data_IF_305345406807
#
_entry.id   IF_305345406807
#
_cell.length_a   1.000
_cell.length_b   1.000
_cell.length_c   1.000
_cell.angle_alpha   90.00
_cell.angle_beta   90.00
_cell.angle_gamma   90.00
#
_symmetry.space_group_name_H-M   'P 1'
#
loop_
_entity.id
_entity.type
_entity.pdbx_description
1 polymer ?
#
# COMPACT_ATOMS: atom_id res chain seq x y z
N UNK A 1 20.97 25.89 -15.36
CA UNK A 1 19.87 25.08 -14.28
C UNK A 1 18.85 24.09 -14.99
N UNK A 2 18.96 24.63 -16.73
CA UNK A 2 18.37 23.08 -17.76
C UNK A 2 18.67 21.85 -17.33
N UNK A 3 20.21 22.22 -17.96
CA UNK A 3 21.33 20.80 -18.14
C UNK A 3 21.48 19.92 -16.61
N UNK A 4 21.16 20.58 -15.79
CA UNK A 4 21.25 19.59 -14.26
C UNK A 4 20.17 18.41 -13.85
N UNK A 5 18.74 19.67 -14.64
CA UNK A 5 17.49 19.13 -14.49
C UNK A 5 17.38 17.94 -15.51
N UNK A 6 17.76 17.68 -16.31
CA UNK A 6 17.62 16.80 -17.43
C UNK A 6 18.76 15.76 -17.35
N UNK A 7 19.96 16.20 -16.65
CA UNK A 7 20.96 15.34 -16.54
C UNK A 7 19.82 14.34 -15.05
N UNK A 8 19.13 14.98 -13.78
CA UNK A 8 18.65 14.36 -12.72
C UNK A 8 17.28 13.42 -13.28
N UNK A 9 16.69 13.37 -14.59
CA UNK A 9 15.34 12.61 -14.78
C UNK A 9 16.67 11.50 -15.64
N UNK A 10 17.38 11.69 -16.56
CA UNK A 10 18.02 11.11 -17.25
C UNK A 10 18.82 9.92 -16.31
N UNK A 11 19.23 10.17 -15.33
CA UNK A 11 20.10 9.17 -13.97
C UNK A 11 18.97 8.94 -13.33
N UNK A 12 17.72 9.18 -13.18
CA UNK A 12 16.35 8.23 -12.80
C UNK A 12 15.95 7.22 -13.84
N UNK A 13 15.98 7.39 -15.05
CA UNK A 13 15.82 6.19 -16.12
C UNK A 13 16.72 5.54 -16.35
N UNK A 14 18.18 5.81 -16.24
CA UNK A 14 19.57 5.14 -16.48
C UNK A 14 19.53 4.08 -15.63
N UNK A 15 19.50 4.79 -14.26
CA UNK A 15 19.01 3.41 -13.08
C UNK A 15 18.31 2.10 -13.05
N UNK A 16 17.73 1.66 -14.29
CA UNK A 16 17.40 0.38 -14.70
C UNK A 16 18.34 -0.70 -15.02
N UNK A 17 19.95 -0.37 -14.83
CA UNK A 17 21.28 -1.33 -15.12
C UNK A 17 21.73 -1.71 -13.76
N UNK A 18 21.06 -3.22 -14.24
CA UNK A 18 21.72 -4.62 -13.57
C UNK A 18 22.32 -4.93 -12.10
N UNK A 19 21.19 -5.26 -11.65
CA UNK A 19 21.14 -5.60 -9.83
C UNK A 19 22.12 -7.49 -10.37
N UNK A 20 23.69 -7.40 -10.86
CA UNK A 20 24.47 -8.31 -10.64
C UNK A 20 24.34 -8.36 -8.76
N UNK A 21 24.11 -9.52 -8.70
CA UNK A 21 24.90 -9.24 -7.08
C UNK A 21 23.90 -9.02 -5.71
N UNK A 22 22.40 -9.48 -5.94
CA UNK A 22 21.70 -9.47 -4.77
C UNK A 22 21.88 -10.86 -4.26
N UNK A 23 22.72 -10.86 -4.15
CA UNK A 23 23.03 -12.51 -2.79
C UNK A 23 22.23 -12.90 -1.64
N UNK A 24 20.88 -12.94 -1.44
CA UNK A 24 20.80 -13.84 -0.06
C UNK A 24 20.61 -12.91 1.29
N UNK A 25 21.17 -12.26 1.38
CA UNK A 25 21.42 -11.30 3.15
C UNK A 25 20.36 -10.37 2.95
N UNK A 26 19.34 -10.34 3.00
CA UNK A 26 17.72 -9.89 3.45
C UNK A 26 17.05 -10.89 4.23
N UNK A 27 16.93 -12.48 3.57
CA UNK A 27 16.29 -13.21 4.74
C UNK A 27 17.20 -13.66 5.80
N UNK A 28 18.42 -12.86 5.88
CA UNK A 28 19.09 -13.74 6.99
C UNK A 28 18.88 -12.99 8.06
N UNK A 29 18.71 -11.38 7.64
CA UNK A 29 18.43 -10.38 9.10
C UNK A 29 17.09 -10.52 9.59
N UNK A 30 15.98 -11.01 9.04
CA UNK A 30 14.99 -11.40 9.87
C UNK A 30 14.61 -12.42 10.53
N UNK A 31 15.81 -13.41 9.90
CA UNK A 31 16.23 -14.85 10.52
C UNK A 31 16.84 -14.70 11.78
N UNK A 32 17.85 -14.29 11.82
CA UNK A 32 18.59 -13.96 13.01
C UNK A 32 18.57 -13.37 14.54
N UNK A 33 17.62 -12.42 14.25
CA UNK A 33 17.15 -12.31 15.53
C UNK A 33 16.07 -13.59 16.19
N UNK A 34 15.41 -13.72 15.34
CA UNK A 34 14.08 -14.94 16.37
C UNK A 34 15.33 -16.67 16.82
N UNK A 35 16.13 -16.44 16.15
CA UNK A 35 17.31 -17.90 16.50
C UNK A 35 17.69 -17.92 17.77
N UNK A 36 17.25 -16.65 18.67
CA UNK A 36 17.91 -17.31 19.83
C UNK A 36 16.98 -17.24 21.07
N UNK A 37 15.38 -17.36 20.89
CA UNK A 37 14.32 -17.44 21.37
C UNK A 37 13.97 -18.65 21.80
N UNK A 38 14.56 -20.15 22.47
CA UNK A 38 13.75 -21.06 22.21
C UNK A 38 12.33 -20.85 22.38
N UNK A 39 11.54 -21.32 21.67
CA UNK A 39 9.95 -20.90 22.08
C UNK A 39 9.57 -22.35 23.26
N UNK A 40 9.05 -21.65 23.72
CA UNK A 40 8.14 -22.72 24.84
C UNK A 40 6.87 -23.53 24.66
N UNK A 41 6.83 -23.42 23.24
CA UNK A 41 5.31 -23.78 23.03
C UNK A 41 5.29 -25.72 22.52
N UNK A 42 6.30 -26.48 22.98
CA UNK A 42 6.18 -27.78 22.63
C UNK A 42 5.91 -28.29 23.99
N UNK A 43 6.29 -27.74 25.10
CA UNK A 43 6.13 -28.55 26.05
C UNK A 43 4.94 -29.03 27.52
N UNK A 44 3.76 -28.39 26.58
CA UNK A 44 2.50 -28.70 27.67
C UNK A 44 1.37 -28.94 26.70
N UNK A 45 0.44 -29.60 27.43
CA UNK A 45 -0.92 -30.36 27.47
C UNK A 45 -1.77 -29.20 25.98
N UNK A 46 -1.27 -28.24 26.02
CA UNK A 46 -1.71 -26.85 25.54
C UNK A 46 -1.10 -27.06 23.90
N UNK A 47 0.01 -27.46 24.13
CA UNK A 47 0.76 -27.50 22.78
C UNK A 47 0.58 -28.63 22.26
N UNK A 48 0.11 -29.54 22.66
CA UNK A 48 -0.62 -30.90 21.94
C UNK A 48 -1.88 -30.89 21.29
N UNK A 49 -2.47 -30.34 22.00
CA UNK A 49 -4.29 -29.71 21.85
C UNK A 49 -4.29 -28.98 20.68
N UNK A 50 -3.65 -27.81 20.44
CA UNK A 50 -2.84 -27.36 18.87
C UNK A 50 -2.75 -27.50 17.87
N UNK A 51 -1.85 -29.03 18.17
CA UNK A 51 -1.23 -29.76 17.22
C UNK A 51 -2.13 -30.75 16.35
N UNK A 52 -3.18 -31.21 17.62
CA UNK A 52 -4.26 -32.24 17.05
C UNK A 52 -5.03 -31.29 15.93
N UNK A 53 -5.84 -30.03 16.72
CA UNK A 53 -6.79 -29.01 16.21
C UNK A 53 -5.86 -28.97 14.74
N UNK A 54 -5.08 -28.17 15.15
CA UNK A 54 -4.01 -27.96 13.85
C UNK A 54 -3.90 -28.63 12.51
N UNK A 55 -3.68 -30.30 12.72
CA UNK A 55 -3.99 -31.41 11.39
C UNK A 55 -5.02 -31.84 10.99
N UNK A 56 -5.94 -31.37 12.14
CA UNK A 56 -7.45 -31.57 11.73
C UNK A 56 -8.07 -30.86 11.26
N UNK A 57 -7.66 -29.36 11.41
CA UNK A 57 -7.81 -28.42 10.12
C UNK A 57 -6.89 -28.54 9.03
N UNK A 58 -6.00 -28.55 8.92
CA UNK A 58 -5.67 -28.63 7.58
C UNK A 58 -5.99 -30.22 6.73
N UNK A 59 -6.02 -30.88 7.47
CA UNK A 59 -6.83 -32.16 6.82
C UNK A 59 -8.32 -31.73 5.96
N UNK A 60 -8.68 -30.46 6.63
CA UNK A 60 -10.64 -30.50 6.29
C UNK A 60 -10.05 -29.14 4.84
N UNK A 61 -8.94 -28.53 5.28
CA UNK A 61 -9.10 -27.40 4.15
C UNK A 61 -8.02 -28.24 2.79
N UNK A 62 -7.06 -29.21 3.38
CA UNK A 62 -6.86 -29.80 1.66
C UNK A 62 -7.98 -30.69 0.93
N UNK A 63 -8.70 -31.28 2.33
CA UNK A 63 -10.08 -31.77 1.51
C UNK A 63 -10.98 -30.85 0.69
N UNK A 64 -11.70 -29.64 1.68
CA UNK A 64 -12.30 -28.34 0.59
C UNK A 64 -11.95 -28.02 -0.74
N UNK A 65 -10.20 -27.75 -0.97
CA UNK A 65 -9.71 -27.34 -1.96
C UNK A 65 -9.18 -28.19 -2.92
N UNK A 66 -9.20 -29.62 -2.42
CA UNK A 66 -9.89 -30.43 -3.58
C UNK A 66 -10.54 -30.44 -4.72
N UNK A 67 -9.95 -30.59 -5.78
CA UNK A 67 -11.17 -30.61 -6.77
C UNK A 67 -11.89 -32.26 -6.67
N UNK A 68 -12.82 -31.87 -6.27
CA UNK A 68 -13.83 -33.34 -6.22
C UNK A 68 -14.95 -33.51 -6.43
N UNK A 69 -15.90 -33.65 -7.60
CA UNK A 69 -17.07 -33.72 -8.06
C UNK A 69 -18.23 -34.17 -7.46
N UNK A 70 -17.59 -35.14 -6.41
CA UNK A 70 -18.28 -36.77 -5.94
C UNK A 70 -18.79 -35.64 -4.27
N UNK A 71 -18.41 -34.72 -3.98
CA UNK A 71 -18.77 -34.25 -2.68
C UNK A 71 -19.50 -32.97 -2.39
N UNK A 72 -20.24 -32.82 -1.88
CA UNK A 72 -21.19 -31.40 -1.52
C UNK A 72 -20.28 -30.73 -0.90
N UNK A 73 -19.56 -29.15 -2.08
CA UNK A 73 -18.84 -28.25 -1.60
C UNK A 73 -19.25 -27.55 -0.46
N UNK A 74 -20.70 -27.72 -0.17
CA UNK A 74 -21.85 -26.74 1.19
C UNK A 74 -21.00 -27.57 2.17
N UNK A 75 -21.31 -28.85 2.39
CA UNK A 75 -20.85 -29.93 3.50
C UNK A 75 -19.19 -29.53 3.76
N UNK A 76 -18.44 -30.15 3.22
CA UNK A 76 -16.87 -29.60 3.27
C UNK A 76 -16.37 -28.53 3.40
N UNK A 77 -17.14 -26.98 3.12
CA UNK A 77 -17.18 -25.55 3.45
C UNK A 77 -17.51 -26.15 5.01
N UNK A 78 -18.64 -26.04 5.41
CA UNK A 78 -19.17 -26.32 7.26
C UNK A 78 -18.17 -27.02 7.58
N UNK A 79 -17.45 -28.45 7.07
CA UNK A 79 -16.98 -29.33 7.85
C UNK A 79 -15.11 -28.30 8.35
N UNK A 80 -15.03 -27.82 7.57
CA UNK A 80 -13.45 -26.86 7.10
C UNK A 80 -13.75 -25.83 8.19
N UNK A 81 -14.51 -24.78 8.11
CA UNK A 81 -15.28 -24.13 9.56
C UNK A 81 -15.39 -24.11 10.77
N UNK A 82 -16.08 -25.40 10.93
CA UNK A 82 -15.98 -25.64 12.42
C UNK A 82 -14.63 -26.41 12.92
N UNK A 83 -13.46 -26.94 11.67
CA UNK A 83 -12.02 -27.47 12.50
C UNK A 83 -11.74 -26.10 12.67
N UNK A 84 -11.47 -24.93 11.87
CA UNK A 84 -10.99 -23.90 11.89
C UNK A 84 -11.32 -23.08 12.99
N UNK A 85 -12.84 -22.87 13.67
CA UNK A 85 -13.16 -22.42 14.69
C UNK A 85 -12.22 -23.12 15.58
N UNK A 86 -12.49 -24.50 16.02
CA UNK A 86 -11.23 -25.18 17.31
C UNK A 86 -10.68 -24.97 17.04
N UNK A 87 -10.15 -24.58 15.98
CA UNK A 87 -8.15 -24.60 16.07
C UNK A 87 -8.00 -23.09 16.16
N UNK A 88 -8.91 -22.23 15.95
CA UNK A 88 -8.57 -20.73 16.84
C UNK A 88 -8.82 -20.73 18.40
N UNK A 89 -9.81 -21.34 18.58
CA UNK A 89 -10.37 -21.83 20.47
C UNK A 89 -9.09 -21.97 20.68
N UNK A 90 -8.43 -22.94 20.32
CA UNK A 90 -7.37 -23.69 21.12
C UNK A 90 -6.09 -22.66 21.01
N UNK A 91 -5.88 -22.25 20.20
CA UNK A 91 -5.00 -20.84 19.90
C UNK A 91 -5.26 -19.55 21.10
N UNK A 92 -6.53 -19.01 20.95
CA UNK A 92 -7.14 -18.53 22.19
C UNK A 92 -7.11 -18.77 23.49
N UNK A 93 -7.44 -20.24 24.05
CA UNK A 93 -6.96 -20.48 25.17
C UNK A 93 -5.74 -20.72 25.54
N UNK A 94 -4.55 -21.21 24.74
CA UNK A 94 -3.25 -21.12 25.15
C UNK A 94 -3.15 -19.40 25.31
N UNK A 95 -3.36 -19.02 24.44
CA UNK A 95 -3.04 -17.25 24.71
C UNK A 95 -3.26 -17.11 26.14
N UNK A 96 -4.42 -17.29 26.68
CA UNK A 96 -4.71 -16.90 28.31
C UNK A 96 -4.66 -18.14 29.04
N UNK A 97 -4.52 -18.75 29.17
CA UNK A 97 -4.32 -20.01 29.73
C UNK A 97 -2.53 -20.57 30.24
N UNK A 98 -1.62 -20.15 28.92
CA UNK A 98 -0.01 -19.94 29.12
C UNK A 98 0.51 -18.74 29.23
N UNK A 99 0.13 -18.07 27.88
CA UNK A 99 0.68 -16.92 27.52
C UNK A 99 1.03 -15.84 28.95
N UNK A 100 -0.55 -15.55 29.38
CA UNK A 100 -1.14 -14.75 29.89
C UNK A 100 -0.41 -15.18 31.43
N UNK A 101 -0.45 -16.13 31.68
CA UNK A 101 0.18 -16.90 33.01
C UNK A 101 1.52 -16.39 33.58
N UNK A 102 2.06 -16.90 32.30
CA UNK A 102 3.39 -16.68 32.46
C UNK A 102 3.78 -15.16 32.60
N UNK A 103 3.09 -14.21 32.01
CA UNK A 103 3.28 -13.42 31.95
C UNK A 103 2.91 -12.60 33.67
N UNK A 104 2.02 -12.55 33.58
CA UNK A 104 1.38 -12.27 35.06
C UNK A 104 2.81 -12.83 36.04
N UNK A 105 2.97 -14.23 36.48
CA UNK A 105 4.00 -14.89 37.26
C UNK A 105 5.61 -14.29 36.63
N UNK A 106 5.85 -13.64 35.80
CA UNK A 106 6.78 -13.13 35.79
C UNK A 106 8.06 -13.54 35.19
N UNK A 107 7.66 -15.18 34.62
CA UNK A 107 8.24 -15.95 34.11
C UNK A 107 8.32 -16.12 32.56
N UNK A 108 7.19 -14.90 31.71
CA UNK A 108 7.54 -14.99 30.69
C UNK A 108 8.32 -14.65 29.67
N UNK A 109 8.61 -15.50 28.61
CA UNK A 109 10.23 -15.02 27.95
C UNK A 109 9.36 -13.60 27.28
N UNK A 110 10.46 -12.66 26.48
CA UNK A 110 10.49 -11.53 26.14
C UNK A 110 9.14 -11.38 24.78
N UNK A 111 9.46 -12.76 23.91
CA UNK A 111 8.22 -13.12 22.99
C UNK A 111 7.45 -13.01 23.71
N UNK A 112 6.99 -13.65 24.69
CA UNK A 112 5.84 -14.16 25.16
C UNK A 112 5.07 -12.67 25.63
N UNK A 113 5.79 -11.94 25.75
CA UNK A 113 5.39 -10.63 26.69
C UNK A 113 5.20 -9.87 25.58
N UNK A 114 5.69 -10.06 24.35
CA UNK A 114 5.26 -8.92 23.17
C UNK A 114 4.19 -9.84 22.49
N UNK A 115 3.89 -10.80 22.47
CA UNK A 115 2.52 -11.68 22.26
C UNK A 115 1.17 -10.98 22.99
N UNK A 116 1.97 -10.85 24.29
CA UNK A 116 0.32 -10.89 25.58
C UNK A 116 0.39 -9.40 24.85
N UNK A 117 1.44 -8.46 24.66
CA UNK A 117 0.66 -6.86 24.69
C UNK A 117 0.17 -7.06 23.02
N UNK A 118 0.57 -7.66 21.99
CA UNK A 118 -0.63 -7.15 20.66
C UNK A 118 -2.04 -8.20 20.80
N UNK A 119 -1.72 -9.07 21.56
CA UNK A 119 -3.09 -9.75 21.67
C UNK A 119 -4.31 -8.49 22.13
N UNK A 120 -3.59 -7.73 23.80
CA UNK A 120 -4.49 -6.51 24.14
C UNK A 120 -4.54 -5.67 23.00
N UNK A 121 -3.70 -5.00 22.79
CA UNK A 121 -4.10 -4.40 21.47
C UNK A 121 -4.97 -4.70 20.58
N UNK A 122 -5.43 -5.53 20.13
CA UNK A 122 -5.97 -6.77 19.32
C UNK A 122 -7.35 -6.66 20.03
N UNK A 123 -7.49 -6.98 21.31
CA UNK A 123 -8.96 -7.02 21.69
C UNK A 123 -9.66 -5.50 22.86
N UNK A 124 -8.44 -4.82 22.39
CA UNK A 124 -9.03 -3.35 23.20
C UNK A 124 -10.08 -3.22 21.64
N UNK A 125 -9.87 -3.67 20.44
CA UNK A 125 -10.98 -2.66 19.31
C UNK A 125 -12.28 -3.54 19.60
N UNK A 126 -11.92 -4.86 20.12
CA UNK A 126 -13.80 -5.23 20.69
C UNK A 126 -15.15 -4.34 20.90
N UNK A 127 -14.55 -3.91 21.58
CA UNK A 127 -15.85 -2.48 21.75
C UNK A 127 -15.33 -1.24 20.48
N UNK A 128 -15.15 -0.75 20.28
CA UNK A 128 -14.56 0.31 19.31
C UNK A 128 -14.90 0.29 18.03
N UNK A 129 -14.54 -1.30 17.50
CA UNK A 129 -14.28 -1.69 16.03
C UNK A 129 -14.46 -3.02 15.96
N UNK A 130 -15.36 -3.60 16.08
CA UNK A 130 -15.81 -5.24 16.42
C UNK A 130 -15.21 -6.17 15.29
N UNK A 131 -15.62 -5.49 13.86
CA UNK A 131 -15.35 -6.01 12.83
C UNK A 131 -13.94 -5.73 12.09
N UNK A 132 -13.40 -5.10 12.35
CA UNK A 132 -11.45 -5.01 12.94
C UNK A 132 -10.92 -5.97 13.57
N UNK A 133 -11.44 -5.53 14.61
CA UNK A 133 -11.19 -7.02 15.86
C UNK A 133 -11.65 -8.64 15.47
N UNK A 134 -12.24 -8.46 14.97
CA UNK A 134 -12.95 -10.44 14.66
C UNK A 134 -11.73 -10.47 13.35
N UNK A 135 -11.18 -9.81 12.10
CA UNK A 135 -10.15 -10.24 11.52
C UNK A 135 -8.56 -10.09 12.28
N UNK A 136 -8.69 -9.09 12.50
CA UNK A 136 -7.09 -9.12 13.02
C UNK A 136 -6.98 -10.01 14.53
N UNK A 137 -8.00 -10.45 15.02
CA UNK A 137 -7.68 -11.13 16.19
C UNK A 137 -7.49 -12.98 15.56
N UNK A 138 -8.05 -12.90 14.70
CA UNK A 138 -7.79 -14.27 13.93
C UNK A 138 -6.12 -14.39 13.41
N UNK A 139 -6.03 -13.41 12.46
CA UNK A 139 -4.93 -12.86 11.57
C UNK A 139 -3.72 -13.23 12.98
N UNK A 140 -4.19 -12.49 14.45
CA UNK A 140 -2.88 -12.42 15.21
C UNK A 140 -2.71 -14.21 15.62
N UNK A 141 -3.73 -14.61 15.94
CA UNK A 141 -3.52 -16.25 16.35
C UNK A 141 -3.14 -16.74 15.89
N UNK A 142 -3.26 -17.14 14.11
CA UNK A 142 -2.68 -17.94 13.00
C UNK A 142 -0.95 -17.36 12.90
N UNK A 143 -1.04 -15.73 13.31
CA UNK A 143 0.50 -15.69 13.00
C UNK A 143 1.10 -16.23 14.23
N UNK A 144 0.97 -15.60 15.45
CA UNK A 144 1.48 -16.61 16.92
C UNK A 144 1.87 -17.83 16.31
N UNK A 145 1.08 -18.55 15.52
CA UNK A 145 1.19 -20.39 16.02
C UNK A 145 2.39 -20.51 14.66
N UNK A 146 1.91 -19.68 13.49
CA UNK A 146 3.05 -19.71 12.15
C UNK A 146 4.30 -19.85 12.94
N UNK A 147 4.77 -18.40 13.57
CA UNK A 147 5.83 -18.31 14.09
C UNK A 147 7.11 -19.49 14.48
N UNK A 148 5.66 -20.36 15.19
CA UNK A 148 6.28 -21.56 16.35
C UNK A 148 6.56 -22.63 15.17
N UNK A 149 5.43 -22.97 14.17
CA UNK A 149 5.89 -23.61 13.55
C UNK A 149 7.28 -23.24 12.16
N UNK A 150 7.62 -22.20 12.02
CA UNK A 150 8.58 -21.85 11.28
C UNK A 150 9.93 -22.18 12.00
N UNK A 151 10.08 -22.05 13.24
CA UNK A 151 10.72 -22.45 13.85
C UNK A 151 11.35 -24.21 13.95
N UNK A 152 9.74 -25.11 14.16
CA UNK A 152 9.90 -26.40 13.90
C UNK A 152 10.88 -26.73 12.49
N UNK A 153 11.41 -27.94 13.14
CA UNK A 153 11.99 -29.42 12.26
C UNK A 153 11.13 -30.04 10.84
N UNK A 154 9.94 -29.96 10.96
CA UNK A 154 9.23 -30.68 10.00
C UNK A 154 8.53 -30.43 8.66
N UNK A 155 9.90 -30.44 7.91
CA UNK A 155 9.24 -29.57 6.61
C UNK A 155 8.55 -29.80 5.68
N UNK A 156 7.44 -30.90 5.60
CA UNK A 156 6.07 -31.09 5.30
C UNK A 156 5.13 -30.60 6.19
N UNK A 157 5.18 -30.61 7.26
CA UNK A 157 4.54 -29.49 8.33
C UNK A 157 4.45 -28.09 7.48
N UNK A 158 5.51 -27.31 7.53
CA UNK A 158 5.96 -25.99 7.30
C UNK A 158 5.51 -25.58 5.80
N UNK A 159 5.07 -26.83 4.66
CA UNK A 159 5.06 -26.89 3.61
C UNK A 159 3.46 -26.64 3.48
N UNK A 160 2.67 -28.34 4.26
CA UNK A 160 0.95 -28.00 4.37
C UNK A 160 0.46 -26.84 4.85
N UNK A 161 1.50 -26.35 5.72
CA UNK A 161 0.10 -25.05 6.21
C UNK A 161 1.09 -24.06 6.10
N UNK A 162 2.16 -23.59 4.81
CA UNK A 162 1.78 -22.33 4.11
C UNK A 162 0.90 -21.99 3.41
N UNK A 163 0.51 -23.31 2.92
CA UNK A 163 -0.58 -23.26 1.43
C UNK A 163 -1.98 -22.60 2.38
N UNK A 164 -2.16 -23.30 3.77
CA UNK A 164 -3.43 -23.18 4.73
C UNK A 164 -3.05 -21.51 5.32
N UNK A 165 -1.84 -21.34 4.86
CA UNK A 165 -1.64 -19.71 6.00
C UNK A 165 -1.92 -18.61 4.72
N UNK A 166 -1.24 -18.96 3.65
CA UNK A 166 -1.27 -17.86 2.50
C UNK A 166 -2.56 -17.72 2.05
N UNK A 167 -3.63 -19.03 2.00
CA UNK A 167 -4.94 -18.67 1.78
C UNK A 167 -5.56 -17.71 2.58
N UNK A 168 -5.50 -18.05 3.62
CA UNK A 168 -6.64 -17.85 5.06
C UNK A 168 -6.17 -16.43 5.14
N UNK A 169 -4.62 -15.94 5.20
CA UNK A 169 -4.46 -14.46 5.37
C UNK A 169 -4.68 -13.85 4.02
N UNK A 170 -4.65 -14.04 2.71
CA UNK A 170 -5.51 -13.63 1.66
C UNK A 170 -6.75 -12.90 2.05
N UNK A 171 -7.72 -14.30 2.55
CA UNK A 171 -8.89 -14.14 2.69
C UNK A 171 -8.77 -12.73 4.08
N UNK A 172 -8.10 -13.05 5.36
CA UNK A 172 -8.14 -11.68 6.10
C UNK A 172 -7.74 -10.09 5.80
N UNK A 173 -6.37 -10.18 5.35
CA UNK A 173 -6.00 -8.85 4.79
C UNK A 173 -7.42 -8.33 3.70
N UNK A 174 -7.84 -9.33 2.68
CA UNK A 174 -9.11 -8.77 2.07
C UNK A 174 -10.18 -8.54 2.54
N UNK A 175 -10.41 -8.74 3.92
CA UNK A 175 -11.72 -8.34 4.51
C UNK A 175 -11.37 -7.31 5.48
N UNK A 176 -10.34 -7.20 5.99
CA UNK A 176 -9.49 -5.87 6.48
C UNK A 176 -9.46 -4.74 5.95
N UNK A 177 -8.96 -4.81 4.69
CA UNK A 177 -9.00 -3.65 3.76
C UNK A 177 -10.17 -3.17 3.44
N UNK A 178 -11.58 -4.29 3.00
CA UNK A 178 -12.63 -3.83 2.79
C UNK A 178 -13.45 -3.16 3.72
N UNK A 179 -13.59 -3.61 5.22
CA UNK A 179 -13.56 -2.61 6.16
C UNK A 179 -13.16 -1.12 6.05
N UNK A 180 -11.73 -0.85 6.16
CA UNK A 180 -11.32 0.43 5.65
C UNK A 180 -11.90 0.75 4.65
N UNK A 181 -12.21 0.20 3.54
CA UNK A 181 -12.97 0.81 2.19
C UNK A 181 -14.02 1.55 2.55
N UNK A 182 -14.86 1.01 3.30
CA UNK A 182 -16.73 1.07 3.73
C UNK A 182 -16.23 2.31 4.79
N UNK A 183 -15.65 2.41 5.11
CA UNK A 183 -15.28 3.16 6.97
C UNK A 183 -14.99 4.35 5.83
N UNK A 184 -14.03 4.65 4.81
CA UNK A 184 -13.77 5.61 3.99
C UNK A 184 -14.67 5.86 2.79
N UNK A 185 -15.45 5.44 2.50
CA UNK A 185 -16.79 5.46 1.90
C UNK A 185 -17.80 6.30 2.81
N UNK A 186 -18.17 5.62 3.83
CA UNK A 186 -18.69 6.62 4.98
C UNK A 186 -18.99 7.84 5.35
N UNK A 187 -17.43 7.91 5.83
CA UNK A 187 -16.94 9.67 6.18
C UNK A 187 -17.48 10.03 4.98
N UNK A 188 -18.29 11.00 4.76
CA UNK A 188 -18.80 12.14 4.19
C UNK A 188 -17.73 13.37 3.63
N UNK A 189 -17.26 13.70 5.17
CA UNK A 189 -16.47 14.95 4.93
C UNK A 189 -15.18 14.52 4.96
N UNK A 190 -14.43 14.82 3.97
CA UNK A 190 -13.05 15.17 3.40
C UNK A 190 -11.92 15.66 4.02
N UNK A 191 -12.47 16.55 5.07
CA UNK A 191 -11.35 17.46 6.70
C UNK A 191 -11.27 16.43 7.51
N UNK A 192 -11.94 15.13 7.87
CA UNK A 192 -12.14 14.93 8.78
C UNK A 192 -10.99 13.57 9.37
N UNK A 193 -10.47 14.42 10.00
CA UNK A 193 -9.00 13.79 10.97
C UNK A 193 -8.76 12.00 11.15
N UNK A 194 -10.09 11.54 11.22
CA UNK A 194 -10.46 10.29 11.06
C UNK A 194 -10.24 9.11 9.85
N UNK A 195 -10.20 10.59 9.08
CA UNK A 195 -9.92 9.54 7.19
C UNK A 195 -8.37 9.63 7.13
N UNK A 196 -7.72 10.74 7.61
CA UNK A 196 -6.46 10.50 7.36
C UNK A 196 -5.64 9.12 7.91
N UNK A 197 -6.36 8.58 9.45
CA UNK A 197 -5.86 7.79 10.39
C UNK A 197 -6.50 6.37 9.63
N UNK A 198 -7.76 6.63 8.93
CA UNK A 198 -8.18 5.75 7.82
C UNK A 198 -6.91 5.17 6.98
N UNK A 199 -6.34 6.37 6.38
CA UNK A 199 -5.74 5.84 4.91
C UNK A 199 -4.21 5.12 5.85
N UNK A 200 -4.27 5.59 6.57
CA UNK A 200 -2.74 5.33 7.72
C UNK A 200 -2.63 3.91 8.03
N UNK A 201 -3.81 3.68 8.30
CA UNK A 201 -4.27 2.00 8.64
C UNK A 201 -4.39 0.56 7.31
N UNK A 202 -4.80 1.69 6.33
CA UNK A 202 -4.66 1.31 5.05
C UNK A 202 -3.24 0.57 4.56
N UNK A 203 -2.30 1.83 4.29
CA UNK A 203 -0.97 1.59 4.22
C UNK A 203 -0.25 0.73 5.12
N UNK A 204 -0.58 0.60 6.25
CA UNK A 204 0.19 -0.46 7.41
C UNK A 204 -0.52 -1.63 7.20
N UNK A 205 -1.35 -2.09 6.42
CA UNK A 205 -1.77 -3.35 6.35
C UNK A 205 -1.61 -3.54 4.86
N UNK A 206 -1.36 -2.82 3.79
CA UNK A 206 -1.20 -3.23 2.54
C UNK A 206 0.46 -3.63 2.21
N UNK A 207 1.17 -2.59 3.71
CA UNK A 207 2.94 -2.81 3.82
C UNK A 207 3.16 -4.46 4.72
N UNK A 208 2.11 -4.75 5.48
CA UNK A 208 2.35 -5.94 6.66
C UNK A 208 1.70 -7.22 5.48
N UNK A 209 1.23 -7.14 4.78
CA UNK A 209 0.84 -8.42 3.33
C UNK A 209 1.83 -8.30 2.84
N UNK A 210 2.58 -7.05 1.83
CA UNK A 210 3.79 -7.22 1.32
C UNK A 210 4.63 -7.99 1.86
N UNK A 211 5.13 -7.26 3.09
CA UNK A 211 6.64 -8.00 3.63
C UNK A 211 6.14 -9.25 4.03
N UNK A 212 4.80 -10.08 4.54
CA UNK A 212 5.06 -11.15 5.26
C UNK A 212 4.32 -12.28 4.15
N UNK A 213 3.50 -11.36 3.38
CA UNK A 213 2.83 -12.67 2.57
C UNK A 213 2.79 -12.82 1.16
N UNK A 214 3.16 -11.79 0.64
CA UNK A 214 3.27 -11.77 -0.56
C UNK A 214 5.07 -12.17 -0.82
N UNK A 215 5.57 -11.40 0.17
CA UNK A 215 7.23 -12.40 0.13
C UNK A 215 7.38 -13.47 0.21
N UNK A 216 6.47 -14.39 0.77
CA UNK A 216 6.33 -15.32 1.03
C UNK A 216 6.02 -16.47 0.33
N UNK A 217 5.06 -15.80 -0.60
CA UNK A 217 3.71 -16.18 -1.80
C UNK A 217 5.37 -16.40 -3.62
N UNK A 218 6.18 -15.06 -3.30
CA UNK A 218 6.98 -15.42 -3.98
C UNK A 218 8.19 -16.39 -3.76
N UNK A 219 9.14 -16.31 -2.63
CA UNK A 219 9.63 -17.77 -1.66
C UNK A 219 9.18 -18.97 -2.16
N UNK A 220 8.29 -19.36 -2.49
CA UNK A 220 7.38 -20.87 -2.35
C UNK A 220 7.17 -21.53 -3.62
N UNK A 221 7.11 -19.98 -4.43
CA UNK A 221 6.82 -19.82 -6.42
C UNK A 221 5.29 -20.44 -6.23
N UNK A 222 4.40 -19.50 -5.27
CA UNK A 222 3.02 -19.98 -4.83
C UNK A 222 2.14 -19.80 -6.10
N UNK A 223 2.61 -18.71 -6.82
CA UNK A 223 1.16 -18.36 -8.36
C UNK A 223 2.09 -18.06 -9.66
N UNK A 224 1.99 -18.93 -10.50
CA UNK A 224 2.74 -17.92 -11.58
C UNK A 224 2.11 -16.70 -12.14
N UNK A 225 1.24 -16.04 -11.65
CA UNK A 225 0.69 -14.76 -11.99
C UNK A 225 1.84 -13.87 -11.06
N UNK A 226 2.79 -13.74 -10.11
CA UNK A 226 2.99 -13.59 -9.31
C UNK A 226 4.31 -12.31 -10.06
N UNK A 227 4.94 -12.78 -11.66
CA UNK A 227 5.66 -12.66 -12.44
C UNK A 227 5.27 -11.39 -12.65
N UNK A 228 4.19 -10.83 -13.33
CA UNK A 228 3.46 -9.55 -13.31
C UNK A 228 3.76 -8.51 -12.12
N UNK A 229 4.03 -9.06 -10.94
CA UNK A 229 4.27 -8.20 -9.80
C UNK A 229 5.43 -7.52 -9.19
N UNK A 230 6.56 -8.68 -9.60
CA UNK A 230 8.22 -8.85 -8.99
C UNK A 230 8.92 -7.35 -9.29
N UNK A 231 8.68 -7.01 -10.54
CA UNK A 231 9.54 -5.67 -10.74
C UNK A 231 8.72 -4.96 -9.82
N UNK A 232 7.45 -4.28 -9.26
CA UNK A 232 7.14 -3.44 -8.02
C UNK A 232 6.97 -3.98 -7.05
N UNK A 233 7.65 -5.22 -6.61
CA UNK A 233 7.78 -5.41 -5.00
C UNK A 233 9.77 -5.33 -5.31
N UNK A 234 9.84 -5.55 -6.15
CA UNK A 234 11.89 -5.28 -6.09
C UNK A 234 11.72 -3.44 -6.37
N UNK A 235 10.47 -3.09 -6.23
CA UNK A 235 11.20 -1.58 -6.24
C UNK A 235 10.53 -1.29 -4.42
N UNK A 236 9.77 -2.11 -4.18
CA UNK A 236 9.04 -1.72 -2.93
C UNK A 236 9.97 -2.01 -1.69
N UNK A 237 11.19 -3.12 -1.82
CA UNK A 237 11.99 -3.96 -1.52
C UNK A 237 13.47 -2.86 -1.12
N UNK A 238 13.18 -2.15 -2.45
CA UNK A 238 14.89 -0.89 -2.18
C UNK A 238 14.20 -0.23 -1.36
N UNK A 239 12.97 0.06 -1.06
CA UNK A 239 12.49 0.96 0.35
C UNK A 239 12.72 0.57 1.63
N UNK A 240 12.68 -0.94 2.00
CA UNK A 240 12.89 -1.30 3.35
C UNK A 240 14.52 -1.16 3.96
N UNK A 241 15.46 -0.52 3.14
CA UNK A 241 16.73 -0.30 3.03
C UNK A 241 17.34 1.14 4.18
N UNK A 242 17.68 0.86 5.32
CA UNK A 242 17.97 2.32 5.98
C UNK A 242 16.87 3.43 6.40
N UNK A 243 17.08 4.21 6.54
CA UNK A 243 15.89 5.03 7.51
C UNK A 243 15.42 6.00 6.33
N UNK A 244 14.34 6.02 6.11
CA UNK A 244 13.23 6.56 5.25
C UNK A 244 13.12 7.96 5.20
N UNK A 245 13.52 8.99 4.88
CA UNK A 245 12.68 10.49 4.77
C UNK A 245 11.45 10.27 4.29
N UNK A 246 10.82 11.49 4.46
CA UNK A 246 9.34 11.88 4.19
C UNK A 246 8.83 11.72 2.58
N UNK A 247 10.15 11.79 1.85
CA UNK A 247 9.77 11.75 0.24
C UNK A 247 9.78 10.01 -0.05
N UNK A 248 10.96 9.74 0.30
CA UNK A 248 11.02 8.38 0.58
C UNK A 248 9.59 7.54 1.32
N UNK A 249 8.87 7.71 2.35
CA UNK A 249 7.74 7.18 2.94
C UNK A 249 6.55 7.48 1.61
N UNK A 250 6.67 8.72 1.08
CA UNK A 250 5.59 9.05 -0.20
C UNK A 250 5.93 7.95 -1.26
N UNK A 251 7.30 7.76 -1.67
CA UNK A 251 7.05 7.11 -3.19
C UNK A 251 6.99 5.56 -2.59
N UNK A 252 7.28 5.05 -1.19
CA UNK A 252 6.96 3.74 -0.57
C UNK A 252 5.39 3.59 -0.53
N UNK A 253 4.41 4.46 -0.41
CA UNK A 253 2.85 4.33 -0.34
C UNK A 253 2.23 4.06 -1.87
N UNK A 254 2.94 5.53 -2.83
CA UNK A 254 2.84 5.21 -3.92
C UNK A 254 3.10 3.54 -5.16
N UNK A 255 4.28 2.73 -4.30
CA UNK A 255 4.02 1.28 -4.85
C UNK A 255 3.32 0.89 -4.06
N UNK A 256 2.66 1.26 -3.01
CA UNK A 256 2.12 0.12 -2.12
C UNK A 256 0.64 0.19 -2.74
N UNK A 257 0.44 1.46 -2.98
CA UNK A 257 -0.86 1.28 -3.81
C UNK A 257 -0.84 0.82 -5.45
N UNK A 258 0.46 0.82 -5.82
CA UNK A 258 0.45 -0.09 -7.98
C UNK A 258 0.03 -0.95 -6.94
N UNK A 259 0.92 -1.68 -6.13
CA UNK A 259 0.83 -3.20 -6.27
C UNK A 259 -0.85 -3.46 -5.35
N UNK A 260 -1.66 -2.69 -4.60
CA UNK A 260 -2.66 -3.16 -4.36
C UNK A 260 -3.31 -2.81 -5.32
N UNK A 261 -3.52 -2.14 -5.96
CA UNK A 261 -4.35 -2.11 -8.09
C UNK A 261 -4.15 -3.73 -8.45
N UNK A 262 -3.29 -4.41 -7.79
CA UNK A 262 -3.13 -6.11 -8.83
C UNK A 262 -3.62 -7.03 -7.82
N UNK A 263 -3.37 -6.80 -6.52
CA UNK A 263 -3.87 -7.52 -5.31
C UNK A 263 -5.11 -7.52 -4.32
N UNK A 264 -5.70 -6.42 -4.26
CA UNK A 264 -6.54 -6.24 -3.67
C UNK A 264 -7.98 -5.45 -4.53
N UNK A 265 -7.68 -5.60 -5.70
CA UNK A 265 -8.89 -4.76 -6.57
C UNK A 265 -10.66 -4.51 -6.15
N UNK A 266 -11.02 -5.58 -5.15
CA UNK A 266 -12.26 -6.03 -5.05
C UNK A 266 -12.40 -5.33 -3.54
N UNK A 267 -11.14 -5.53 -2.44
CA UNK A 267 -11.18 -5.18 -0.91
C UNK A 267 -10.77 -3.49 -0.84
N UNK A 268 -10.02 -2.55 -2.01
CA UNK A 268 -9.49 -1.90 -2.07
C UNK A 268 -10.14 -1.22 -3.13
N UNK A 269 -11.35 -1.00 -3.63
CA UNK A 269 -12.10 -0.48 -4.98
C UNK A 269 -11.53 0.61 -5.72
N UNK A 270 -11.43 0.89 -6.73
CA UNK A 270 -11.23 1.95 -7.20
C UNK A 270 -11.15 3.72 -6.66
N UNK A 271 -12.73 3.56 -6.49
CA UNK A 271 -13.05 5.09 -5.69
C UNK A 271 -12.16 5.33 -4.28
N UNK A 272 -11.60 4.42 -3.48
CA UNK A 272 -10.59 4.47 -2.50
C UNK A 272 -9.47 4.44 -2.87
N UNK A 273 -8.93 3.80 -3.81
CA UNK A 273 -7.41 3.65 -4.04
C UNK A 273 -7.68 5.60 -4.19
N UNK A 274 -8.61 5.70 -5.35
CA UNK A 274 -8.32 7.18 -5.88
C UNK A 274 -8.30 8.03 -4.78
N UNK A 275 -9.16 8.06 -3.81
CA UNK A 275 -8.81 9.04 -2.30
C UNK A 275 -7.58 8.64 -2.03
N UNK A 276 -6.86 7.74 -2.02
CA UNK A 276 -5.40 7.07 -0.98
C UNK A 276 -4.33 8.06 -1.99
N UNK A 277 -4.62 7.70 -3.39
CA UNK A 277 -3.68 8.70 -4.26
C UNK A 277 -3.89 10.31 -3.74
N UNK A 278 -4.85 10.65 -3.63
CA UNK A 278 -5.45 12.18 -3.67
C UNK A 278 -4.59 12.79 -2.40
N UNK A 279 -4.70 11.72 -1.34
CA UNK A 279 -3.88 12.03 -0.14
C UNK A 279 -2.99 11.92 0.09
N UNK A 280 -2.10 11.14 -0.66
CA UNK A 280 -0.62 11.28 -1.31
C UNK A 280 -0.20 12.43 -2.44
N UNK A 281 -1.00 12.99 -2.92
CA UNK A 281 -0.58 14.10 -4.00
C UNK A 281 -0.83 15.27 -2.87
N UNK A 282 -1.61 15.10 -2.10
CA UNK A 282 -1.95 16.44 -0.94
C UNK A 282 0.09 16.47 -0.17
N UNK A 283 0.16 15.47 0.70
CA UNK A 283 1.52 14.72 0.88
C UNK A 283 2.63 15.37 0.10
N UNK A 284 2.70 14.94 -1.20
CA UNK A 284 3.62 15.42 -2.16
C UNK A 284 3.69 16.98 -2.07
N UNK A 285 2.32 17.21 -2.49
CA UNK A 285 2.31 19.24 -2.51
C UNK A 285 2.59 19.92 -1.48
N UNK A 286 2.44 19.23 -0.57
CA UNK A 286 2.94 19.81 0.94
C UNK A 286 4.76 20.01 1.10
N UNK A 287 5.13 19.00 0.81
CA UNK A 287 6.65 18.46 0.80
C UNK A 287 7.22 19.74 -0.10
N UNK A 288 6.69 19.59 -1.53
CA UNK A 288 7.16 20.72 -2.30
C UNK A 288 7.36 21.91 -1.86
N UNK A 289 6.50 22.33 -1.40
CA UNK A 289 5.80 23.72 -1.07
C UNK A 289 6.86 24.43 0.40
N UNK A 290 7.19 23.65 1.20
CA UNK A 290 7.46 23.56 2.80
C UNK A 290 8.78 22.93 2.56
N UNK A 291 9.68 22.40 1.16
CA UNK A 291 11.14 22.40 1.31
C UNK A 291 11.37 23.55 1.15
N UNK A 292 12.69 24.20 1.81
CA UNK A 292 13.48 25.30 1.72
C UNK A 292 14.64 25.25 0.41
N UNK A 293 15.48 23.50 1.06
CA UNK A 293 16.53 23.74 -0.11
C UNK A 293 16.42 23.43 -1.80
N UNK A 294 16.63 23.98 -2.33
CA UNK A 294 16.30 24.06 -4.01
C UNK A 294 17.15 22.44 -4.35
N UNK A 295 17.49 21.91 -4.23
CA UNK A 295 17.88 20.63 -4.80
C UNK A 295 16.46 19.57 -4.19
N UNK A 296 16.23 19.58 -2.89
CA UNK A 296 15.82 18.47 -2.17
C UNK A 296 14.12 19.35 -2.62
N UNK A 297 13.93 20.35 -2.69
CA UNK A 297 12.68 20.56 -3.49
C UNK A 297 12.36 20.24 -4.90
N UNK A 298 13.69 20.24 -5.92
CA UNK A 298 13.56 19.49 -7.16
C UNK A 298 13.42 18.08 -7.10
N UNK A 299 14.09 17.30 -5.86
CA UNK A 299 13.71 15.54 -5.83
C UNK A 299 12.06 15.65 -5.52
N UNK A 300 11.50 16.27 -4.21
CA UNK A 300 9.67 16.70 -4.00
C UNK A 300 9.27 16.55 -5.22
N UNK A 301 9.54 17.53 -6.14
CA UNK A 301 8.86 17.94 -6.99
C UNK A 301 8.68 16.90 -7.91
N UNK A 302 10.38 16.42 -8.39
CA UNK A 302 10.16 15.46 -9.61
C UNK A 302 9.27 14.16 -9.13
N UNK A 303 9.16 13.50 -7.53
CA UNK A 303 7.92 12.56 -6.40
C UNK A 303 6.95 12.93 -6.91
N UNK A 304 6.67 14.55 -7.32
CA UNK A 304 4.86 14.97 -7.01
C UNK A 304 4.59 14.70 -8.46
N UNK A 305 5.69 14.31 -9.83
CA UNK A 305 5.12 14.80 -11.09
C UNK A 305 4.98 13.17 -11.11
N UNK A 306 5.93 12.53 -10.99
CA UNK A 306 5.84 11.05 -11.01
C UNK A 306 4.41 10.48 -10.09
N UNK A 307 3.87 11.05 -9.27
CA UNK A 307 2.67 10.58 -8.49
C UNK A 307 1.40 10.76 -9.38
N UNK A 308 1.21 12.31 -9.92
CA UNK A 308 0.43 12.82 -10.65
C UNK A 308 0.43 12.10 -11.71
N UNK A 309 1.61 11.20 -12.49
CA UNK A 309 1.59 10.22 -13.62
C UNK A 309 0.78 9.13 -13.60
N UNK A 310 0.77 8.47 -12.50
CA UNK A 310 0.77 7.19 -11.48
C UNK A 310 -0.96 7.71 -11.42
N UNK A 311 -1.53 8.54 -10.66
CA UNK A 311 -2.77 8.69 -10.61
C UNK A 311 -3.52 8.86 -11.70
N UNK A 312 -3.08 10.50 -12.42
CA UNK A 312 -3.93 10.52 -13.80
C UNK A 312 -3.81 9.11 -14.65
N UNK A 313 -2.72 8.60 -15.21
CA UNK A 313 -2.52 7.97 -16.53
C UNK A 313 -2.53 6.60 -15.94
N UNK A 314 -2.25 5.95 -14.78
CA UNK A 314 -2.51 4.45 -15.00
C UNK A 314 -3.21 3.95 -13.81
N UNK A 315 -3.74 5.01 -13.18
CA UNK A 315 -5.48 4.70 -12.11
C UNK A 315 -6.36 5.36 -12.98
N UNK A 316 -6.76 6.31 -13.00
CA UNK A 316 -7.55 6.62 -13.96
C UNK A 316 -8.10 6.94 -15.26
N UNK A 317 -7.20 6.51 -16.12
CA UNK A 317 -6.92 6.01 -17.30
C UNK A 317 -8.17 4.41 -17.41
N UNK A 318 -8.45 3.95 -16.07
CA UNK A 318 -9.01 2.56 -15.85
C UNK A 318 -10.10 3.15 -15.25
N UNK A 319 -10.72 4.34 -15.21
CA UNK A 319 -11.96 4.75 -14.60
C UNK A 319 -13.34 4.66 -15.39
N UNK A 320 -14.21 4.17 -15.18
CA UNK A 320 -15.47 3.38 -15.78
C UNK A 320 -16.37 5.16 -15.17
N UNK A 321 -16.39 5.12 -14.33
CA UNK A 321 -17.23 5.84 -13.62
C UNK A 321 -16.96 6.87 -13.14
N UNK A 322 -17.92 8.17 -13.06
CA UNK A 322 -17.32 9.17 -13.11
C UNK A 322 -18.74 9.80 -12.62
N UNK A 323 -18.54 10.87 -11.05
CA UNK A 323 -19.65 11.37 -10.49
C UNK A 323 -20.52 12.70 -11.50
N UNK A 324 -19.61 13.03 -11.99
CA UNK A 324 -20.00 14.77 -13.12
C UNK A 324 -19.36 14.28 -14.35
N UNK A 325 -20.49 14.35 -15.64
CA UNK A 325 -20.29 14.26 -16.69
C UNK A 325 -19.42 15.33 -17.37
N UNK A 326 -18.96 16.82 -16.38
CA UNK A 326 -18.05 17.66 -16.21
C UNK A 326 -17.00 17.23 -16.40
N UNK A 327 -16.43 15.97 -15.49
CA UNK A 327 -15.29 15.61 -14.48
C UNK A 327 -14.77 15.06 -15.70
N UNK A 328 -15.84 13.70 -16.67
CA UNK A 328 -15.15 12.99 -17.37
C UNK A 328 -14.74 13.42 -18.54
N UNK A 329 -15.38 14.63 -19.26
CA UNK A 329 -14.65 15.36 -20.24
C UNK A 329 -13.94 16.21 -20.11
N UNK A 330 -13.61 16.90 -19.18
CA UNK A 330 -12.34 17.47 -18.36
C UNK A 330 -10.88 16.31 -18.35
N UNK A 331 -11.48 15.34 -18.00
CA UNK A 331 -10.26 14.22 -18.12
C UNK A 331 -9.94 13.38 -19.21
N UNK A 332 -11.32 13.72 -20.09
CA UNK A 332 -10.95 13.24 -21.30
C UNK A 332 -10.14 14.06 -22.48
N UNK A 333 -10.63 15.47 -22.17
CA UNK A 333 -9.61 16.26 -22.76
C UNK A 333 -8.29 16.52 -22.34
N UNK A 334 -8.12 16.41 -21.66
CA UNK A 334 -6.49 16.10 -20.45
C UNK A 334 -5.81 14.83 -21.74
N UNK A 335 -6.55 13.49 -21.14
CA UNK A 335 -6.06 12.01 -21.82
C UNK A 335 -5.80 11.86 -23.27
N UNK A 336 -6.48 13.17 -23.95
CA UNK A 336 -6.09 13.09 -25.46
C UNK A 336 -4.87 13.77 -25.60
N UNK A 337 -4.81 14.75 -25.24
CA UNK A 337 -3.35 15.83 -25.49
C UNK A 337 -2.32 15.06 -24.82
N UNK A 338 -1.91 14.06 -23.66
CA UNK A 338 -1.40 13.06 -23.39
C UNK A 338 -1.10 12.34 -24.24
N UNK A 339 -2.28 11.72 -24.78
CA UNK A 339 -1.50 10.65 -26.02
C UNK A 339 -1.05 11.17 -27.20
N UNK A 340 -1.32 12.67 -27.37
CA UNK A 340 -0.45 13.04 -28.40
C UNK A 340 0.73 13.38 -28.29
N UNK A 341 0.77 13.81 -26.62
CA UNK A 341 2.33 14.37 -26.27
C UNK A 341 3.36 12.76 -26.49
N UNK A 342 2.49 11.79 -26.04
CA UNK A 342 3.24 10.22 -25.77
C UNK A 342 3.88 9.94 -27.34
N UNK A 343 3.43 10.45 -28.24
CA UNK A 343 3.78 9.81 -29.40
C UNK A 343 5.62 10.26 -29.43
N UNK A 344 5.53 11.57 -28.70
CA UNK A 344 7.01 12.35 -29.01
C UNK A 344 7.99 11.33 -28.04
N UNK A 345 7.90 10.42 -27.09
CA UNK A 345 8.56 9.26 -26.45
C UNK A 345 9.44 8.62 -27.02
N UNK A 346 9.28 8.70 -28.69
CA UNK A 346 10.19 7.54 -29.60
C UNK A 346 11.07 8.71 -30.47
N UNK A 347 10.43 10.18 -30.80
CA UNK A 347 11.01 10.88 -31.47
C UNK A 347 11.43 12.49 -30.64
N UNK A 348 11.43 12.34 -29.90
CA UNK A 348 11.85 13.61 -29.09
C UNK A 348 11.47 13.38 -28.05
N UNK A 349 12.22 12.76 -27.09
CA UNK A 349 12.25 12.02 -25.51
C UNK A 349 12.47 13.55 -24.35
N UNK A 350 13.66 14.49 -25.17
CA UNK A 350 13.47 16.22 -24.35
C UNK A 350 12.28 16.65 -24.46
N UNK A 351 11.95 16.90 -25.03
CA UNK A 351 10.14 17.29 -25.39
C UNK A 351 9.27 16.76 -24.99
N UNK A 352 9.17 15.56 -24.69
CA UNK A 352 8.01 14.78 -24.74
C UNK A 352 8.44 15.07 -23.18
N UNK A 353 9.63 14.92 -22.59
CA UNK A 353 9.33 15.67 -20.73
C UNK A 353 8.77 16.91 -20.33
N UNK A 354 9.25 17.60 -21.15
CA UNK A 354 9.05 18.96 -20.98
C UNK A 354 7.62 19.31 -21.36
N UNK A 355 6.68 18.89 -22.55
CA UNK A 355 5.09 18.85 -22.66
C UNK A 355 3.97 17.92 -21.46
N UNK A 356 4.94 16.91 -21.61
CA UNK A 356 3.80 16.12 -20.39
C UNK A 356 4.05 16.98 -19.04
N UNK A 357 5.10 17.38 -18.22
CA UNK A 357 4.82 18.33 -17.42
C UNK A 357 4.05 19.67 -17.67
N UNK A 358 4.54 20.13 -18.54
CA UNK A 358 3.44 21.65 -18.80
C UNK A 358 1.90 20.87 -18.59
N UNK A 359 1.59 19.85 -19.19
CA UNK A 359 -0.01 19.66 -19.09
C UNK A 359 -0.17 19.27 -17.54
N UNK A 360 0.84 18.46 -16.78
CA UNK A 360 0.15 17.80 -15.82
C UNK A 360 0.66 18.96 -14.79
N UNK A 361 1.63 20.03 -14.61
CA UNK A 361 1.52 21.46 -14.03
C UNK A 361 -0.14 22.35 -14.37
N UNK A 362 -0.52 22.50 -15.51
CA UNK A 362 -1.64 22.92 -15.58
C UNK A 362 -2.77 22.61 -15.16
N UNK A 363 -2.73 20.98 -15.48
CA UNK A 363 -3.96 20.38 -14.84
C UNK A 363 -3.74 20.62 -13.47
N UNK A 364 -2.69 20.17 -12.72
CA UNK A 364 -2.67 20.01 -11.39
C UNK A 364 -3.22 21.42 -10.46
N UNK A 365 -2.51 23.04 -11.34
CA UNK A 365 -3.25 24.32 -10.57
C UNK A 365 -4.32 24.52 -10.84
N UNK A 366 -5.30 24.14 -11.74
CA UNK A 366 -6.77 24.30 -12.28
C UNK A 366 -7.27 23.73 -10.87
N UNK A 367 -6.87 22.20 -10.75
CA UNK A 367 -8.16 21.37 -9.58
C UNK A 367 -6.86 22.03 -7.91
N UNK A 368 -5.94 22.77 -7.62
CA UNK A 368 -5.71 23.18 -6.68
C UNK A 368 -6.50 25.24 -6.34
N UNK A 369 -7.00 25.68 -7.52
CA UNK A 369 -7.55 26.65 -7.13
C UNK A 369 -9.17 26.62 -6.79
N UNK A 370 -9.14 25.09 -6.54
CA UNK A 370 -10.83 25.10 -5.99
C UNK A 370 -10.43 24.32 -4.86
N UNK A 371 -9.76 24.20 -3.97
CA UNK A 371 -9.25 24.15 -2.82
C UNK A 371 -9.47 24.72 -1.94
N UNK A 372 -9.71 24.20 -0.59
CA UNK A 372 -9.36 25.06 0.61
C UNK A 372 -7.91 25.15 1.10
N UNK A 373 -7.23 24.18 0.87
CA UNK A 373 -5.76 24.09 1.32
C UNK A 373 -4.59 25.08 0.93
N UNK A 374 -4.16 25.71 1.78
CA UNK A 374 -3.27 26.89 0.91
C UNK A 374 -2.18 26.67 0.38
N UNK A 375 -1.98 26.46 -1.30
CA UNK A 375 -0.92 25.95 -2.27
C UNK A 375 0.12 27.27 -3.11
N UNK A 376 -0.17 28.23 -2.28
CA UNK A 376 -0.11 29.72 -2.55
C UNK A 376 1.51 29.36 -3.14
N UNK A 377 2.47 28.93 -2.26
CA UNK A 377 3.70 28.52 -2.88
C UNK A 377 3.90 27.90 -3.71
N UNK A 378 3.54 26.85 -3.98
CA UNK A 378 3.45 25.24 -4.67
C UNK A 378 3.32 26.06 -5.99
N UNK A 379 2.26 27.27 -6.40
CA UNK A 379 1.61 27.73 -7.64
C UNK A 379 2.76 28.57 -7.86
N UNK A 380 3.39 29.79 -6.88
CA UNK A 380 4.25 30.48 -7.46
C UNK A 380 5.91 29.55 -8.01
N UNK A 381 5.59 28.29 -7.44
CA UNK A 381 6.89 27.31 -7.88
C UNK A 381 6.40 26.64 -9.39
N UNK A 382 5.47 26.20 -9.68
CA UNK A 382 4.74 25.64 -10.89
C UNK A 382 4.39 26.94 -12.08
N UNK A 383 4.42 28.18 -11.55
CA UNK A 383 4.22 29.23 -12.42
C UNK A 383 6.10 29.39 -12.54
N UNK A 384 7.20 29.69 -11.92
CA UNK A 384 8.44 29.78 -12.50
C UNK A 384 8.52 28.61 -13.49
N UNK A 385 8.09 27.25 -12.72
CA UNK A 385 8.66 25.85 -14.08
C UNK A 385 7.96 26.28 -15.27
N UNK A 386 6.86 27.04 -15.78
CA UNK A 386 6.30 26.91 -16.87
C UNK A 386 6.86 28.42 -17.54
N UNK A 387 7.77 29.02 -17.17
CA UNK A 387 8.42 30.25 -17.78
C UNK A 387 9.36 30.15 -17.96
N UNK A 388 10.54 28.72 -17.30
CA UNK A 388 11.63 28.08 -17.29
C UNK A 388 11.64 27.25 -18.67
N UNK A 389 10.08 26.35 -18.68
CA UNK A 389 9.90 25.89 -20.37
C UNK A 389 8.95 26.37 -21.41
N UNK A 390 9.06 28.27 -20.80
CA UNK A 390 8.60 29.37 -21.91
C UNK A 390 6.87 28.82 -22.72
N UNK A 391 6.17 28.19 -21.87
CA UNK A 391 4.67 28.24 -21.62
C UNK A 391 4.02 29.30 -21.04
N UNK A 392 4.70 30.30 -20.04
CA UNK A 392 4.19 31.41 -20.05
C UNK A 392 5.39 32.52 -20.14
N UNK A 393 4.67 33.68 -20.05
CA UNK A 393 5.57 34.61 -19.42
C UNK A 393 5.54 35.44 -18.78
N UNK A 394 6.47 36.21 -17.74
CA UNK A 394 6.41 36.86 -16.86
C UNK A 394 6.56 38.24 -17.31
N UNK A 395 5.29 39.17 -17.06
CA UNK A 395 5.02 40.41 -17.37
C UNK A 395 5.63 41.31 -16.23
N UNK A 396 6.80 42.18 -16.34
CA UNK A 396 7.45 43.13 -15.90
C UNK A 396 6.44 44.17 -14.89
N UNK A 397 6.72 44.08 -13.79
CA UNK A 397 5.77 45.51 -13.45
C UNK A 397 5.54 46.72 -13.52
N UNK A 398 6.45 47.08 -14.50
CA UNK A 398 6.57 48.74 -15.20
C UNK A 398 6.03 49.00 -15.99
N UNK A 399 4.89 47.72 -16.18
CA UNK A 399 3.85 48.06 -17.60
C UNK A 399 2.36 48.31 -16.49
N UNK A 400 1.46 49.66 -16.67
CA UNK A 400 0.13 49.95 -16.17
C UNK A 400 -0.79 49.47 -17.27
N UNK A 401 -1.42 48.82 -17.38
CA UNK A 401 -3.04 48.71 -18.30
C UNK A 401 -3.41 50.05 -18.05
N UNK A 402 -3.23 51.18 -18.96
CA UNK A 402 -4.33 52.65 -18.86
C UNK A 402 -5.51 51.90 -19.48
N UNK A 403 -7.19 52.02 -18.49
CA UNK A 403 -7.96 51.83 -19.58
C UNK A 403 -9.65 51.04 -18.90
N UNK A 404 -10.36 51.51 -18.86
CA UNK A 404 -11.82 51.22 -17.86
C UNK A 404 -11.86 49.63 -18.77
N UNK A 405 -11.31 48.83 -18.00
CA UNK A 405 -12.03 47.49 -18.49
C UNK A 405 -13.14 46.67 -18.04
N UNK A 406 -13.67 46.38 -19.21
CA UNK A 406 -15.33 46.04 -18.82
C UNK A 406 -15.41 44.53 -19.13
N UNK A 407 -15.88 44.02 -17.69
CA UNK A 407 -15.90 42.14 -17.51
C UNK A 407 -17.09 41.94 -18.94
N UNK A 408 -16.55 41.37 -19.74
CA UNK A 408 -17.94 40.73 -20.76
C UNK A 408 -18.38 39.41 -19.87
N UNK A 409 -19.39 39.79 -19.90
CA UNK A 409 -20.39 38.28 -19.36
C UNK A 409 -20.81 37.43 -21.06
N UNK A 410 -19.98 36.71 -20.23
CA UNK A 410 -20.23 35.07 -21.17
C UNK A 410 -21.41 35.46 -21.72
N UNK A 411 -22.29 34.82 -22.66
CA UNK A 411 -23.78 34.62 -23.44
C UNK A 411 -23.83 33.51 -23.02
N UNK A 412 -24.42 33.13 -21.60
CA UNK A 412 -24.93 31.54 -22.16
C UNK A 412 -25.58 30.86 -23.06
#
# INVERSE_FOLDING_TARGET
MKKLYFEGMMQMEERSLRITGADKTFFTKITNALTKMLIPTKIGINGMLISIKRNNLLKAFEIYNAENENYNKDELEKKYDTAYEAYLDSLDKYVMDSIYKKVRNGTASEFEKNAMSKYYEVTSLKEKEYMEYKYRKQKYLIELDYEGIKIGTKEKLIERYNQFYISKMDSLYKSILKNYSIKVADNTNIYDSTKEWIYTKIFYTLEEYIENILSLKIKIDYDQNLKNIISEYEKYESYMVGKLDTRDNIEKNMVLLGLSRKLFTHSLPLIVAEQCYEKLLKDARSLVQDTKIATKREKAYAMLINLIEDYNIKLLSTKVYWESPKDREEYKKFWNRYQEISKLKETDFIEYIKQKEILFIKNDMKKLDKGKTDYTKLLKYFKRKLVDYGAIREIKNSYKSEGKYIKVKEVV
#
